data_IF_230321493196
#
_entry.id   IF_230321493196
#
_cell.length_a   1.000
_cell.length_b   1.000
_cell.length_c   1.000
_cell.angle_alpha   90.00
_cell.angle_beta   90.00
_cell.angle_gamma   90.00
#
_symmetry.space_group_name_H-M   'P 1'
#
loop_
_entity.id
_entity.type
_entity.pdbx_description
1 polymer ?
#
# COMPACT_ATOMS: atom_id res chain seq x y z
N UNK A 1 -23.30 -26.97 8.51
CA UNK A 1 -23.64 -28.28 8.28
C UNK A 1 -22.75 -29.41 8.47
N UNK A 2 -22.85 -30.68 8.72
CA UNK A 2 -21.65 -32.05 8.74
C UNK A 2 -22.01 -32.58 7.92
N UNK A 3 -20.96 -33.32 7.31
CA UNK A 3 -20.95 -33.89 6.09
C UNK A 3 -19.90 -35.54 6.71
N UNK A 4 -20.45 -36.37 6.62
CA UNK A 4 -20.26 -37.87 7.73
C UNK A 4 -19.77 -38.58 6.00
N UNK A 5 -18.28 -39.03 6.48
CA UNK A 5 -17.96 -40.03 4.94
C UNK A 5 -18.20 -41.66 5.95
N UNK A 6 -19.58 -42.08 5.53
CA UNK A 6 -19.92 -43.69 5.61
C UNK A 6 -18.45 -44.63 5.41
N UNK A 7 -18.33 -44.54 3.92
CA UNK A 7 -17.94 -45.86 2.94
C UNK A 7 -16.68 -45.31 1.85
N UNK A 8 -15.83 -45.60 1.64
CA UNK A 8 -15.14 -45.61 0.64
C UNK A 8 -15.13 -46.70 -0.31
N UNK A 9 -15.67 -46.74 -1.75
CA UNK A 9 -15.34 -48.23 -2.49
C UNK A 9 -14.04 -47.65 -3.42
N UNK A 10 -13.34 -48.46 -3.78
CA UNK A 10 -12.91 -48.60 -4.99
C UNK A 10 -11.46 -47.09 -5.42
N UNK A 11 -11.59 -46.20 -3.82
CA UNK A 11 -10.55 -45.17 -3.93
C UNK A 11 -8.77 -45.63 -3.46
N UNK A 12 -8.75 -44.78 -4.33
CA UNK A 12 -6.65 -45.77 -4.03
C UNK A 12 -6.13 -45.28 -2.46
N UNK A 13 -5.46 -46.21 -2.24
CA UNK A 13 -5.04 -45.66 -0.65
C UNK A 13 -4.04 -44.52 -0.56
N UNK A 14 -3.92 -43.57 0.34
CA UNK A 14 -3.39 -42.32 0.27
C UNK A 14 -3.68 -41.22 -0.18
N UNK A 15 -5.46 -41.47 -0.90
CA UNK A 15 -6.35 -39.89 -1.58
C UNK A 15 -6.57 -39.20 -0.54
N UNK A 16 -6.85 -37.99 -1.16
CA UNK A 16 -7.30 -36.57 -0.46
C UNK A 16 -8.62 -36.33 -0.98
N UNK A 17 -9.46 -36.69 -0.09
CA UNK A 17 -10.88 -36.22 -0.57
C UNK A 17 -11.37 -34.84 -0.06
N UNK A 18 -11.45 -33.91 -1.70
CA UNK A 18 -11.64 -32.43 -1.62
C UNK A 18 -13.27 -32.59 -1.66
N UNK A 19 -13.91 -31.65 -0.51
CA UNK A 19 -15.56 -31.17 -0.33
C UNK A 19 -15.90 -30.21 -0.72
N UNK A 20 -15.97 -29.59 -1.75
CA UNK A 20 -16.01 -28.00 -1.94
C UNK A 20 -18.03 -27.53 -1.84
N UNK A 21 -18.15 -26.58 -1.00
CA UNK A 21 -19.52 -26.04 -0.90
C UNK A 21 -19.64 -24.72 -0.92
N UNK A 22 -19.89 -24.13 -1.71
CA UNK A 22 -20.32 -22.92 -2.69
C UNK A 22 -18.96 -22.59 -2.90
N UNK A 23 -17.95 -21.17 -2.20
CA UNK A 23 -16.66 -20.52 -2.03
C UNK A 23 -15.51 -21.27 -1.01
N UNK A 24 -16.55 -22.04 0.01
CA UNK A 24 -16.29 -23.48 1.28
C UNK A 24 -15.22 -24.50 0.36
N UNK A 25 -13.59 -24.79 0.59
CA UNK A 25 -13.27 -26.36 0.10
C UNK A 25 -12.88 -26.71 1.79
N UNK A 26 -13.32 -27.90 1.66
CA UNK A 26 -12.25 -28.51 2.65
C UNK A 26 -11.35 -30.07 2.12
N UNK A 27 -10.49 -30.40 2.99
CA UNK A 27 -9.51 -31.54 2.30
C UNK A 27 -9.59 -32.60 3.44
N UNK A 28 -9.75 -33.86 3.39
CA UNK A 28 -8.64 -34.26 4.29
C UNK A 28 -8.59 -36.21 3.49
N UNK A 29 -7.39 -36.56 4.34
CA UNK A 29 -6.63 -37.55 3.77
C UNK A 29 -7.92 -38.87 4.18
N UNK A 30 -7.99 -39.95 3.30
CA UNK A 30 -8.41 -41.34 3.17
C UNK A 30 -7.65 -41.96 3.88
N UNK A 31 -8.32 -42.74 5.18
CA UNK A 31 -10.13 -42.48 5.91
C UNK A 31 -9.83 -41.28 6.73
N UNK A 32 -11.05 -41.03 6.21
CA UNK A 32 -11.26 -39.58 7.00
C UNK A 32 -11.81 -39.71 8.38
N UNK A 33 -10.55 -38.81 9.07
CA UNK A 33 -10.66 -39.03 10.67
C UNK A 33 -11.87 -38.05 11.10
N UNK A 34 -12.45 -36.93 10.49
CA UNK A 34 -13.45 -36.09 11.28
C UNK A 34 -14.32 -35.95 10.14
N UNK A 35 -15.76 -35.38 10.42
CA UNK A 35 -16.64 -34.75 9.46
C UNK A 35 -16.05 -33.70 8.71
N UNK A 36 -16.31 -33.45 7.57
CA UNK A 36 -16.19 -31.91 6.90
C UNK A 36 -17.38 -30.96 7.62
N UNK A 37 -17.16 -29.87 8.22
CA UNK A 37 -17.75 -29.06 8.74
C UNK A 37 -18.27 -27.91 7.45
N UNK A 38 -19.00 -27.83 6.56
CA UNK A 38 -19.49 -27.06 5.46
C UNK A 38 -20.38 -25.21 6.15
N UNK A 39 -20.36 -24.59 5.68
CA UNK A 39 -20.62 -22.97 6.37
C UNK A 39 -21.99 -23.05 6.00
N UNK A 40 -22.91 -23.65 5.48
CA UNK A 40 -24.33 -23.13 5.49
C UNK A 40 -25.04 -24.43 4.13
N UNK A 41 -26.47 -24.72 4.29
CA UNK A 41 -27.46 -25.29 2.96
C UNK A 41 -27.89 -24.68 2.82
N UNK A 42 -28.88 -24.71 1.67
CA UNK A 42 -28.45 -25.84 0.88
C UNK A 42 -27.76 -25.31 -0.09
N UNK A 43 -26.48 -25.76 -0.46
CA UNK A 43 -25.42 -25.36 -1.80
C UNK A 43 -24.93 -26.55 -2.25
N UNK A 44 -25.23 -26.60 -3.70
CA UNK A 44 -24.74 -28.21 -4.51
C UNK A 44 -22.86 -28.13 -3.55
N UNK A 45 -22.43 -29.35 -3.35
CA UNK A 45 -21.30 -29.85 -2.74
C UNK A 45 -20.82 -30.60 -3.93
N UNK A 46 -19.86 -30.23 -4.43
CA UNK A 46 -18.55 -30.61 -5.50
C UNK A 46 -17.66 -31.08 -4.69
N UNK A 47 -17.21 -32.95 -5.32
CA UNK A 47 -16.27 -33.86 -4.53
C UNK A 47 -15.61 -34.05 -5.48
N UNK A 48 -14.08 -34.07 -5.03
CA UNK A 48 -12.87 -33.95 -5.94
C UNK A 48 -12.07 -35.36 -5.23
N UNK A 49 -11.70 -36.01 -5.92
CA UNK A 49 -10.68 -37.34 -5.41
C UNK A 49 -9.92 -37.15 -5.91
N UNK A 50 -8.90 -36.64 -4.83
CA UNK A 50 -7.08 -36.51 -5.57
C UNK A 50 -6.16 -37.64 -5.36
N UNK A 51 -5.74 -38.03 -6.02
CA UNK A 51 -4.81 -39.43 -5.77
C UNK A 51 -3.26 -39.08 -5.73
N UNK A 52 -2.64 -39.45 -4.47
CA UNK A 52 -1.07 -38.63 -4.64
C UNK A 52 -0.34 -39.43 -5.40
N UNK A 53 0.38 -38.73 -6.41
CA UNK A 53 1.08 -39.33 -7.27
C UNK A 53 2.39 -39.41 -7.07
N UNK A 54 3.21 -38.61 -6.33
CA UNK A 54 4.47 -38.92 -5.14
C UNK A 54 4.07 -38.14 -4.30
N UNK A 55 5.28 -38.35 -3.01
CA UNK A 55 5.60 -38.02 -1.77
C UNK A 55 7.18 -37.38 -1.76
N UNK A 56 7.57 -36.62 -1.11
CA UNK A 56 8.74 -36.15 -1.06
C UNK A 56 8.93 -35.31 0.88
N UNK A 57 9.98 -35.38 0.92
CA UNK A 57 10.33 -34.92 2.66
C UNK A 57 11.43 -34.08 2.40
N UNK A 58 11.28 -32.90 2.85
CA UNK A 58 12.66 -32.20 3.00
C UNK A 58 12.20 -30.84 4.30
N UNK A 59 14.00 -32.27 5.20
CA UNK A 59 14.25 -31.09 6.66
C UNK A 59 14.27 -29.61 6.48
N UNK A 60 13.77 -28.73 6.34
CA UNK A 60 13.26 -27.60 6.65
C UNK A 60 14.95 -27.06 8.05
N UNK A 61 16.20 -27.20 7.89
CA UNK A 61 17.05 -26.38 9.12
C UNK A 61 17.21 -25.58 9.47
N UNK A 62 16.01 -24.96 10.45
CA UNK A 62 16.92 -23.60 10.79
C UNK A 62 17.96 -22.69 10.31
N UNK A 63 17.69 -21.70 9.19
CA UNK A 63 18.98 -21.14 9.13
C UNK A 63 18.31 -19.69 8.42
N UNK A 64 19.24 -18.61 7.79
CA UNK A 64 18.80 -17.46 7.77
C UNK A 64 17.53 -16.97 6.71
N UNK A 65 17.25 -15.98 6.52
CA UNK A 65 15.79 -15.48 6.41
C UNK A 65 15.01 -15.84 5.21
N UNK A 66 15.77 -16.49 3.86
CA UNK A 66 15.04 -17.00 2.16
C UNK A 66 15.94 -18.43 2.28
N UNK A 67 15.49 -19.37 2.03
CA UNK A 67 15.73 -20.42 1.57
C UNK A 67 14.85 -21.17 0.53
N UNK A 68 15.42 -21.58 -0.91
CA UNK A 68 15.22 -22.70 -2.43
C UNK A 68 14.99 -23.65 -1.01
N UNK A 69 13.52 -24.36 -0.88
CA UNK A 69 13.59 -25.90 -0.37
C UNK A 69 13.31 -26.62 -1.87
N UNK A 70 14.12 -27.39 -2.07
CA UNK A 70 14.08 -28.72 -3.58
C UNK A 70 13.69 -29.76 -2.77
N UNK A 71 11.77 -30.44 -2.98
CA UNK A 71 11.54 -31.21 -2.74
C UNK A 71 11.78 -32.03 -3.63
N UNK A 72 12.76 -33.43 -3.52
CA UNK A 72 12.76 -34.19 -4.52
C UNK A 72 11.24 -35.26 -4.25
N UNK A 73 10.71 -35.58 -5.20
CA UNK A 73 9.42 -36.43 -5.46
C UNK A 73 9.94 -37.72 -6.33
N UNK A 74 9.43 -38.90 -6.38
CA UNK A 74 9.31 -40.02 -7.09
C UNK A 74 8.16 -40.38 -7.53
N UNK A 75 7.68 -41.30 -8.79
CA UNK A 75 6.62 -40.93 -9.00
C UNK A 75 6.52 -42.81 -10.25
N UNK A 76 6.32 -43.67 -9.87
CA UNK A 76 6.32 -44.90 -10.66
C UNK A 76 8.07 -44.90 -11.45
N UNK A 77 9.25 -44.63 -10.99
CA UNK A 77 10.57 -44.40 -11.31
C UNK A 77 11.01 -43.22 -12.21
N UNK A 78 9.67 -42.27 -12.42
CA UNK A 78 9.86 -41.03 -12.72
C UNK A 78 10.71 -39.73 -11.69
N UNK A 79 11.54 -39.40 -11.76
CA UNK A 79 12.12 -38.47 -11.02
C UNK A 79 11.37 -37.25 -11.04
N UNK A 80 10.77 -36.55 -10.08
CA UNK A 80 10.13 -34.99 -9.70
C UNK A 80 10.62 -34.31 -9.24
N UNK A 81 10.69 -33.05 -8.79
CA UNK A 81 10.89 -32.06 -8.02
C UNK A 81 9.77 -30.93 -7.96
N UNK A 82 9.72 -30.59 -6.84
CA UNK A 82 9.07 -29.21 -6.41
C UNK A 82 10.03 -28.33 -5.60
N UNK A 83 10.19 -27.08 -5.63
CA UNK A 83 11.20 -25.72 -5.37
C UNK A 83 10.10 -24.64 -4.73
N UNK A 84 10.57 -25.26 -3.47
CA UNK A 84 9.55 -23.50 -3.05
C UNK A 84 10.64 -22.86 -1.89
N UNK A 85 9.90 -21.22 -2.17
CA UNK A 85 10.76 -20.15 -1.74
C UNK A 85 10.44 -20.31 0.13
N UNK A 86 11.16 -20.76 0.93
CA UNK A 86 10.76 -20.30 2.23
C UNK A 86 11.35 -19.35 2.71
N UNK A 87 10.67 -18.60 3.02
CA UNK A 87 10.65 -16.91 3.84
C UNK A 87 10.43 -17.14 5.37
N UNK A 88 11.36 -16.81 5.88
CA UNK A 88 10.93 -15.95 7.56
C UNK A 88 10.53 -14.91 7.24
N UNK A 89 8.85 -15.40 7.69
CA UNK A 89 8.06 -14.05 8.05
C UNK A 89 8.81 -13.56 9.83
N UNK A 90 9.69 -13.26 9.35
CA UNK A 90 9.88 -12.08 10.74
C UNK A 90 9.17 -11.28 10.78
N UNK A 91 9.19 -10.77 11.93
CA UNK A 91 7.92 -9.53 12.04
C UNK A 91 8.20 -8.52 11.61
N UNK A 92 8.98 -8.19 10.65
CA UNK A 92 9.58 -6.86 10.21
C UNK A 92 9.32 -7.16 8.29
N UNK A 93 9.29 -6.06 8.03
CA UNK A 93 8.50 -4.91 7.86
C UNK A 93 8.38 -4.35 6.21
N UNK A 94 6.65 -4.28 6.03
CA UNK A 94 6.79 -3.25 4.68
C UNK A 94 6.80 -1.96 5.29
N UNK A 95 7.68 -1.38 4.93
CA UNK A 95 8.11 0.13 4.58
C UNK A 95 7.04 0.70 4.15
N UNK A 96 5.53 0.85 4.94
CA UNK A 96 4.54 1.80 4.51
C UNK A 96 3.91 2.60 5.69
N UNK A 97 4.46 3.74 5.88
CA UNK A 97 4.03 4.58 7.05
C UNK A 97 3.76 4.07 8.22
N UNK A 98 4.10 4.66 9.18
CA UNK A 98 4.02 4.53 10.61
C UNK A 98 2.10 4.52 11.20
N UNK A 99 1.76 3.16 11.61
CA UNK A 99 0.32 3.13 12.59
C UNK A 99 0.68 2.02 12.93
N UNK A 100 0.11 1.39 14.06
CA UNK A 100 0.39 0.33 14.71
C UNK A 100 -0.56 -0.68 14.56
N UNK A 101 0.28 -2.11 14.54
CA UNK A 101 -0.17 -3.05 13.62
C UNK A 101 -1.71 -3.76 14.73
N UNK A 102 -2.90 -3.11 13.88
CA UNK A 102 -4.20 -3.86 14.67
C UNK A 102 -4.23 -4.75 14.00
N UNK A 103 -4.67 -6.07 14.49
CA UNK A 103 -5.52 -7.50 13.92
C UNK A 103 -6.10 -7.05 12.89
N UNK A 104 -6.22 -8.03 11.58
CA UNK A 104 -7.00 -7.82 10.57
C UNK A 104 -8.12 -7.16 10.58
N UNK A 105 -8.69 -8.37 11.93
CA UNK A 105 -10.36 -8.25 12.31
C UNK A 105 -10.10 -6.36 12.52
N UNK A 106 -9.15 -5.86 13.48
CA UNK A 106 -9.07 -4.47 14.27
C UNK A 106 -8.98 -3.34 12.37
N UNK A 107 -8.44 -3.80 12.03
CA UNK A 107 -7.89 -3.36 10.34
C UNK A 107 -9.60 -2.86 10.16
N UNK A 108 -10.36 -3.95 9.71
CA UNK A 108 -11.79 -4.40 9.09
C UNK A 108 -12.36 -3.49 10.06
N UNK A 109 -12.62 -2.93 11.32
CA UNK A 109 -13.39 -2.70 11.91
C UNK A 109 -12.82 -1.21 12.04
N UNK A 110 -11.40 -0.82 12.20
CA UNK A 110 -11.08 0.29 11.91
C UNK A 110 -11.86 1.56 10.60
N UNK A 111 -11.66 0.41 9.53
CA UNK A 111 -11.89 1.41 8.41
C UNK A 111 -13.44 1.38 8.00
N UNK A 112 -14.42 0.44 8.55
CA UNK A 112 -15.83 0.42 9.10
C UNK A 112 -15.90 1.90 9.56
N UNK A 113 -15.08 2.28 10.80
CA UNK A 113 -15.65 3.37 11.86
C UNK A 113 -15.10 4.12 11.01
N UNK A 114 -13.98 4.52 10.06
CA UNK A 114 -13.50 6.03 9.29
C UNK A 114 -14.98 5.58 8.36
N UNK A 115 -15.20 5.17 7.93
CA UNK A 115 -16.57 5.58 6.43
C UNK A 115 -17.61 5.44 7.43
N UNK A 116 -18.54 5.08 8.55
CA UNK A 116 -19.02 5.44 9.55
C UNK A 116 -19.20 7.19 9.68
N UNK A 117 -17.80 7.13 10.41
CA UNK A 117 -17.52 8.89 10.81
C UNK A 117 -17.69 9.35 9.83
N UNK A 118 -17.36 9.16 8.51
CA UNK A 118 -17.47 10.00 7.17
C UNK A 118 -18.63 10.47 6.73
N UNK A 119 -19.65 9.49 7.04
CA UNK A 119 -21.03 8.78 6.21
C UNK A 119 -21.07 8.67 4.70
N UNK A 120 -19.54 8.14 4.46
CA UNK A 120 -19.49 8.11 3.45
C UNK A 120 -20.54 6.71 2.33
N UNK A 121 -20.65 5.60 3.63
CA UNK A 121 -21.27 5.04 2.69
C UNK A 121 -23.05 5.71 2.52
N UNK A 122 -23.12 6.42 3.61
CA UNK A 122 -24.71 7.17 3.05
C UNK A 122 -24.92 8.18 1.97
N UNK A 123 -23.17 8.81 1.89
CA UNK A 123 -22.85 9.60 0.29
C UNK A 123 -23.28 9.05 -0.95
N UNK A 124 -22.52 7.66 -1.07
CA UNK A 124 -21.93 7.00 -2.05
C UNK A 124 -23.34 6.41 -2.29
N UNK A 125 -24.21 5.76 -1.67
CA UNK A 125 -25.70 5.44 -2.04
C UNK A 125 -26.22 6.17 -2.55
N UNK A 126 -26.36 7.73 -1.91
CA UNK A 126 -26.85 8.45 -2.94
C UNK A 126 -27.03 9.33 -4.01
N UNK A 127 -25.49 9.27 -4.18
CA UNK A 127 -24.65 9.35 -5.57
C UNK A 127 -25.24 8.98 -6.52
N UNK A 128 -25.35 6.94 -6.32
CA UNK A 128 -25.97 6.33 -7.23
C UNK A 128 -27.08 6.45 -7.28
N UNK A 129 -27.78 6.23 -6.23
CA UNK A 129 -29.41 6.39 -6.38
C UNK A 129 -29.84 7.57 -7.45
N UNK A 130 -28.96 8.64 -7.51
CA UNK A 130 -29.62 10.09 -8.16
C UNK A 130 -28.67 9.54 -9.59
N UNK A 131 -27.71 8.98 -9.48
CA UNK A 131 -27.21 8.49 -11.02
C UNK A 131 -27.90 7.21 -11.71
N UNK A 132 -28.80 6.36 -10.99
CA UNK A 132 -29.58 5.57 -11.90
C UNK A 132 -31.03 6.38 -12.16
N UNK A 133 -31.63 7.68 -11.22
CA UNK A 133 -32.69 8.12 -11.64
C UNK A 133 -32.76 9.14 -12.73
N UNK A 134 -31.18 9.69 -12.91
CA UNK A 134 -31.10 11.59 -13.57
C UNK A 134 -30.57 10.53 -15.01
N UNK A 135 -29.73 9.52 -14.90
CA UNK A 135 -28.94 8.55 -16.13
C UNK A 135 -28.62 9.70 -16.79
N UNK A 136 -27.29 10.70 -16.61
CA UNK A 136 -26.61 11.54 -17.13
C UNK A 136 -25.80 11.48 -18.07
N UNK A 137 -25.53 11.80 -19.16
CA UNK A 137 -24.89 11.40 -20.44
C UNK A 137 -23.47 11.14 -20.27
N UNK A 138 -23.32 11.83 -19.02
CA UNK A 138 -21.67 11.80 -18.67
C UNK A 138 -22.01 11.72 -17.09
N UNK A 139 -21.56 9.89 -16.43
CA UNK A 139 -21.73 9.30 -15.07
C UNK A 139 -20.58 10.19 -14.16
N UNK A 140 -19.18 10.34 -15.40
CA UNK A 140 -18.29 10.67 -14.25
C UNK A 140 -18.06 12.18 -13.88
N UNK A 141 -18.62 12.83 -14.91
CA UNK A 141 -18.61 14.07 -14.54
C UNK A 141 -19.76 14.50 -13.50
N UNK A 142 -20.88 13.94 -13.42
CA UNK A 142 -21.80 14.00 -12.29
C UNK A 142 -21.54 13.87 -11.27
N UNK A 143 -20.76 12.86 -10.49
CA UNK A 143 -19.90 12.32 -9.25
C UNK A 143 -18.95 12.93 -9.21
N UNK A 144 -18.22 13.93 -9.78
CA UNK A 144 -17.33 15.05 -9.73
C UNK A 144 -17.82 16.30 -8.94
N UNK A 145 -19.05 16.37 -10.17
CA UNK A 145 -19.85 17.31 -9.47
C UNK A 145 -20.41 17.38 -7.95
N UNK A 146 -21.01 16.03 -7.45
CA UNK A 146 -21.67 15.53 -5.69
C UNK A 146 -20.45 15.64 -5.20
N UNK A 147 -19.45 14.88 -5.09
CA UNK A 147 -18.23 15.30 -4.65
C UNK A 147 -17.49 16.48 -3.99
N UNK A 148 -17.23 17.67 -5.53
CA UNK A 148 -17.36 19.42 -4.76
C UNK A 148 -18.35 19.58 -4.27
N UNK A 149 -19.41 19.28 -4.53
CA UNK A 149 -20.72 19.53 -3.78
C UNK A 149 -20.58 19.19 -2.28
N UNK A 150 -19.83 17.87 -2.05
CA UNK A 150 -19.95 17.28 -0.39
C UNK A 150 -18.47 18.06 -0.24
N UNK A 151 -17.71 18.68 -0.84
CA UNK A 151 -16.28 19.12 -0.50
C UNK A 151 -16.90 20.38 0.53
N UNK A 152 -17.45 21.06 -0.33
CA UNK A 152 -17.76 22.50 -0.12
C UNK A 152 -18.85 22.30 1.09
N UNK A 153 -19.85 21.28 1.11
CA UNK A 153 -20.45 21.52 2.72
C UNK A 153 -19.62 21.33 4.28
N UNK A 154 -18.75 20.49 3.93
CA UNK A 154 -17.41 20.38 4.96
C UNK A 154 -16.87 21.49 5.66
N UNK A 155 -16.71 22.26 4.43
CA UNK A 155 -15.60 23.00 4.91
C UNK A 155 -16.26 24.39 5.62
N UNK A 156 -17.97 24.54 5.18
CA UNK A 156 -18.85 25.20 6.19
C UNK A 156 -19.26 24.94 7.25
N UNK A 157 -19.27 23.74 7.99
CA UNK A 157 -19.52 23.41 9.32
C UNK A 157 -18.51 22.93 10.22
N UNK A 158 -17.65 23.46 9.76
CA UNK A 158 -16.33 23.53 10.98
C UNK A 158 -15.12 24.95 11.09
N UNK A 159 -16.66 25.97 10.90
CA UNK A 159 -16.13 26.98 11.44
C UNK A 159 -16.44 26.53 13.27
N UNK A 160 -15.43 26.69 13.93
CA UNK A 160 -15.79 26.85 15.61
C UNK A 160 -15.82 28.47 15.73
N UNK A 161 -17.27 29.17 15.94
CA UNK A 161 -17.76 30.24 16.60
C UNK A 161 -16.79 30.92 17.41
N UNK A 162 -16.13 32.01 17.08
CA UNK A 162 -15.19 32.69 18.25
C UNK A 162 -16.05 32.77 19.50
N UNK A 163 -15.05 32.17 20.16
CA UNK A 163 -15.54 32.56 21.75
C UNK A 163 -15.43 33.49 21.97
N UNK A 164 -16.95 34.26 22.49
CA UNK A 164 -16.98 35.77 22.94
C UNK A 164 -16.04 36.17 23.71
N UNK A 165 -15.56 37.26 23.73
CA UNK A 165 -14.33 37.88 24.68
C UNK A 165 -15.01 38.59 26.11
N UNK A 166 -14.65 38.29 26.49
CA UNK A 166 -14.51 38.74 28.16
C UNK A 166 -14.68 40.13 28.21
N UNK A 167 -15.82 40.46 28.99
CA UNK A 167 -15.74 42.03 28.99
C UNK A 167 -14.45 43.02 29.82
N UNK A 168 -13.87 44.06 28.84
CA UNK A 168 -12.27 44.08 29.64
C UNK A 168 -12.84 45.28 31.01
N UNK A 169 -12.24 45.14 32.03
CA UNK A 169 -12.03 45.69 33.22
C UNK A 169 -10.92 47.14 33.19
N UNK A 170 -11.42 48.29 32.75
CA UNK A 170 -10.29 49.38 33.29
C UNK A 170 -9.13 49.51 32.77
N UNK A 171 -8.95 50.34 31.89
CA UNK A 171 -7.90 51.57 31.66
C UNK A 171 -6.13 51.48 31.18
N UNK A 172 -6.13 51.59 30.43
CA UNK A 172 -4.88 53.06 30.14
C UNK A 172 -4.76 52.82 28.72
N UNK A 173 -4.44 54.78 28.68
CA UNK A 173 -4.31 55.06 27.06
C UNK A 173 -2.67 54.68 26.83
N UNK A 174 -2.18 55.20 25.89
CA UNK A 174 -1.67 55.62 24.68
C UNK A 174 -1.17 55.42 23.32
N UNK A 175 -0.94 56.31 22.77
CA UNK A 175 -0.79 56.12 21.19
C UNK A 175 0.47 55.53 20.49
N UNK A 176 0.72 55.13 19.66
CA UNK A 176 2.16 55.10 18.88
C UNK A 176 2.01 54.11 17.74
N UNK A 177 2.39 54.37 16.41
CA UNK A 177 2.37 54.23 15.17
C UNK A 177 2.96 52.66 14.45
N UNK A 178 2.00 51.90 13.11
CA UNK A 178 2.64 51.61 12.48
C UNK A 178 4.20 51.21 12.01
N UNK A 179 4.12 49.87 11.88
CA UNK A 179 5.05 48.67 11.22
C UNK A 179 4.39 48.03 10.21
N UNK A 180 4.19 48.13 8.74
CA UNK A 180 3.72 47.10 7.83
C UNK A 180 5.10 46.24 8.17
N UNK A 181 4.98 44.93 8.03
CA UNK A 181 5.87 43.57 7.49
C UNK A 181 4.85 42.73 6.22
N UNK A 182 5.69 43.27 5.07
CA UNK A 182 5.76 42.38 4.27
C UNK A 182 6.67 40.96 4.00
N UNK A 183 5.70 39.68 4.20
CA UNK A 183 6.76 38.40 3.82
C UNK A 183 6.58 38.17 2.79
N UNK A 184 7.47 37.90 2.14
CA UNK A 184 7.78 37.98 1.02
C UNK A 184 7.55 36.20 0.44
N UNK A 185 6.77 35.72 -0.54
CA UNK A 185 6.30 34.51 -1.40
C UNK A 185 7.38 34.23 -1.99
N UNK A 186 8.86 33.65 -2.09
CA UNK A 186 9.84 33.28 -2.59
C UNK A 186 10.05 31.30 -2.39
N UNK A 187 9.59 31.08 -1.49
CA UNK A 187 9.93 29.21 -0.91
C UNK A 187 9.06 28.32 -1.99
N UNK A 188 7.83 28.87 -2.72
CA UNK A 188 7.05 27.58 -2.98
C UNK A 188 7.41 27.55 -4.58
N UNK A 189 7.89 28.47 -5.27
CA UNK A 189 8.07 28.33 -6.52
C UNK A 189 9.29 27.12 -7.32
N UNK A 190 9.86 27.42 -6.17
CA UNK A 190 11.46 26.27 -6.39
C UNK A 190 11.37 25.58 -5.92
N UNK A 191 10.39 24.62 -5.55
CA UNK A 191 9.99 23.55 -5.03
C UNK A 191 9.09 22.94 -6.27
N UNK A 192 8.17 23.68 -7.27
CA UNK A 192 7.33 23.16 -8.28
C UNK A 192 8.58 22.65 -9.17
N UNK A 193 9.58 23.80 -9.39
CA UNK A 193 10.49 23.39 -10.41
C UNK A 193 11.27 22.26 -10.15
N UNK A 194 11.96 21.99 -9.16
CA UNK A 194 12.65 20.54 -8.52
C UNK A 194 11.27 18.96 -9.13
N UNK A 195 9.77 19.03 -8.42
CA UNK A 195 9.13 17.90 -8.76
C UNK A 195 9.29 17.98 -10.34
N UNK A 196 8.92 18.50 -10.76
CA UNK A 196 8.46 18.59 -12.22
C UNK A 196 9.82 18.03 -13.31
N UNK A 197 11.07 18.19 -12.61
CA UNK A 197 12.29 17.88 -12.82
C UNK A 197 12.26 16.61 -13.07
N UNK A 198 12.47 16.02 -11.83
CA UNK A 198 11.94 14.96 -11.07
C UNK A 198 11.18 14.08 -11.76
N UNK A 199 9.83 14.29 -11.79
CA UNK A 199 8.71 13.68 -12.82
C UNK A 199 8.99 13.20 -13.96
N UNK A 200 9.76 14.36 -14.64
CA UNK A 200 10.32 13.98 -16.37
C UNK A 200 11.45 13.42 -16.50
N UNK A 201 12.40 12.84 -15.07
CA UNK A 201 13.16 11.88 -15.26
C UNK A 201 12.86 10.15 -15.06
N UNK A 202 12.23 10.72 -14.11
CA UNK A 202 11.33 9.27 -13.29
C UNK A 202 10.52 8.53 -15.24
N UNK A 203 9.71 9.24 -15.40
CA UNK A 203 9.16 8.91 -16.93
C UNK A 203 9.98 8.66 -18.14
N UNK A 204 11.36 9.24 -18.65
CA UNK A 204 11.96 8.57 -18.84
C UNK A 204 13.00 7.70 -19.10
N UNK A 205 13.29 7.33 -17.76
CA UNK A 205 13.70 5.96 -17.05
C UNK A 205 12.67 4.92 -17.49
N UNK A 206 11.53 5.37 -16.85
CA UNK A 206 10.49 3.73 -17.12
C UNK A 206 9.91 3.24 -18.76
N UNK A 207 10.19 4.84 -19.11
CA UNK A 207 9.81 4.35 -21.07
C UNK A 207 11.52 3.80 -22.05
N UNK A 208 12.21 3.95 -21.02
CA UNK A 208 13.51 3.73 -21.67
C UNK A 208 13.95 2.11 -21.14
N UNK A 209 13.22 1.63 -19.95
CA UNK A 209 12.95 0.49 -19.14
C UNK A 209 12.31 -0.20 -20.16
N UNK A 210 11.36 0.26 -20.94
CA UNK A 210 10.43 -0.78 -21.39
C UNK A 210 10.85 -0.87 -22.79
N UNK A 211 11.24 -0.09 -23.49
CA UNK A 211 11.83 0.02 -24.82
C UNK A 211 12.91 -1.49 -24.84
N UNK A 212 14.09 -1.42 -23.62
CA UNK A 212 14.98 -2.13 -23.69
C UNK A 212 14.71 -3.44 -23.20
N UNK A 213 13.51 -4.06 -22.64
CA UNK A 213 13.36 -5.04 -21.80
C UNK A 213 13.67 -5.13 -20.36
N UNK A 214 14.31 -4.67 -19.79
CA UNK A 214 15.24 -3.63 -18.82
C UNK A 214 14.28 -3.16 -17.59
N UNK A 215 12.88 -3.07 -17.53
CA UNK A 215 12.15 -2.62 -16.59
C UNK A 215 12.26 -2.72 -15.47
N UNK A 216 12.53 -4.03 -15.15
CA UNK A 216 12.83 -4.86 -13.78
C UNK A 216 14.04 -4.11 -13.00
N UNK A 217 15.21 -3.80 -13.58
CA UNK A 217 16.67 -3.39 -13.30
C UNK A 217 16.42 -1.71 -13.06
N UNK A 218 15.61 -1.07 -14.46
CA UNK A 218 15.39 0.50 -13.68
C UNK A 218 14.26 0.44 -12.44
N UNK A 219 13.34 -0.33 -12.49
CA UNK A 219 12.75 -0.06 -10.91
C UNK A 219 13.51 -0.72 -9.94
N UNK A 220 14.83 -1.61 -9.68
CA UNK A 220 15.27 -2.30 -8.69
C UNK A 220 16.50 -1.02 -8.33
N UNK A 221 16.55 -0.16 -9.63
CA UNK A 221 17.93 1.26 -9.17
C UNK A 221 17.82 2.36 -8.66
N UNK A 222 16.09 2.45 -8.32
CA UNK A 222 15.94 3.81 -7.19
C UNK A 222 17.15 4.57 -6.64
N UNK A 223 17.63 5.06 -6.71
CA UNK A 223 18.88 5.64 -5.93
C UNK A 223 18.63 6.36 -4.62
N UNK A 224 18.93 5.62 -3.42
CA UNK A 224 19.22 6.13 -2.32
C UNK A 224 19.72 7.28 -2.09
N UNK A 225 20.86 7.38 -2.97
CA UNK A 225 21.80 8.45 -2.84
C UNK A 225 21.61 9.86 -3.21
N UNK A 226 20.16 10.73 -3.24
CA UNK A 226 19.62 11.86 -3.28
C UNK A 226 20.43 12.58 -2.07
N UNK A 227 20.84 12.19 -1.00
CA UNK A 227 21.14 13.18 0.18
C UNK A 227 22.65 13.61 0.18
N UNK A 228 23.71 12.56 -0.54
CA UNK A 228 24.77 13.16 -0.71
C UNK A 228 24.93 14.24 -1.83
N UNK A 229 24.08 14.91 -2.98
CA UNK A 229 24.24 15.73 -3.79
C UNK A 229 24.08 17.25 -3.60
N UNK A 230 22.88 17.26 -2.29
CA UNK A 230 22.49 18.29 -1.81
C UNK A 230 23.32 18.96 -1.10
N UNK A 231 24.35 18.20 -0.22
CA UNK A 231 25.63 18.73 0.63
C UNK A 231 26.67 19.38 0.05
N UNK A 232 27.02 18.81 -1.36
CA UNK A 232 28.00 19.98 -1.88
C UNK A 232 27.65 20.89 -3.06
N UNK A 233 26.39 21.60 -2.92
CA UNK A 233 25.95 22.68 -3.31
C UNK A 233 26.10 24.19 -2.53
N UNK A 234 26.42 24.26 -1.24
CA UNK A 234 26.08 25.07 -0.45
C UNK A 234 27.67 25.76 0.15
N UNK A 235 28.70 25.19 -0.70
CA UNK A 235 29.85 25.46 -0.49
C UNK A 235 30.29 26.54 -1.58
N UNK A 236 29.86 27.95 -0.65
CA UNK A 236 30.19 29.36 -1.26
C UNK A 236 32.04 29.75 -1.88
N UNK A 237 31.96 30.11 -3.04
CA UNK A 237 33.28 30.39 -3.42
C UNK A 237 33.52 31.62 -3.42
N UNK A 238 33.91 31.77 -1.85
CA UNK A 238 34.02 33.47 -1.74
C UNK A 238 35.77 33.66 -0.35
N UNK A 239 36.58 33.62 -1.47
CA UNK A 239 37.35 33.98 -0.57
C UNK A 239 38.98 33.74 -1.84
N UNK A 240 38.85 34.68 -2.80
CA UNK A 240 40.32 34.57 -3.37
C UNK A 240 40.91 35.85 -4.45
N UNK A 241 40.68 36.94 -4.11
CA UNK A 241 41.40 37.78 -4.42
C UNK A 241 41.74 39.05 -3.43
N UNK A 242 43.53 38.68 -3.60
CA UNK A 242 44.34 39.86 -2.65
C UNK A 242 45.37 39.35 -2.70
N UNK A 243 46.41 39.50 -3.60
CA UNK A 243 47.88 39.34 -3.34
C UNK A 243 48.87 39.74 -4.87
N UNK A 244 48.46 41.11 -5.10
CA UNK A 244 49.57 42.30 -4.86
C UNK A 244 50.89 41.99 -5.20
N UNK A 245 50.62 43.02 -6.60
CA UNK A 245 52.07 43.01 -7.54
C UNK A 245 53.33 43.24 -6.44
N UNK A 246 54.31 42.57 -6.72
CA UNK A 246 56.09 43.60 -6.80
C UNK A 246 56.45 42.06 -6.78
N UNK A 247 57.73 41.96 -7.84
CA UNK A 247 58.84 43.02 -8.23
C UNK A 247 59.20 42.64 -9.76
N UNK A 248 59.41 43.13 -10.90
CA UNK A 248 60.64 42.92 -11.77
C UNK A 248 61.17 44.32 -11.45
N UNK A 249 62.36 44.40 -11.00
CA UNK A 249 63.13 45.41 -11.71
C UNK A 249 64.79 44.92 -10.72
N UNK A 250 65.31 44.59 -11.68
CA UNK A 250 66.91 45.52 -11.91
C UNK A 250 67.86 43.66 -11.66
N UNK A 251 69.12 43.94 -12.57
CA UNK A 251 70.46 43.69 -12.96
C UNK A 251 70.82 43.24 -11.63
#
# INVERSE_FOLDING_TARGET
MRLHVLQTQGIPPNSILSVKSGSSRRQQLIPCQAPFKLEQPPVPVELDVLTCRAKGHEVCSPGPCEKLLKVPMSNGGKSMSVTFRVRKVDGEEDESCHTPKLSRKDKESAIETYLVKHDLHSFMKEVFQGLTAEQPEDPFLYIGRCLQAAAARDVGSKAEPPEPPEPPSVAFQESGPVLKGASRPIAREQQACTMQRLRRKARDTLSKGYSDGRLHSALCSLPEEHEAELLLQTREPGAAQAQHLRADANV
#
